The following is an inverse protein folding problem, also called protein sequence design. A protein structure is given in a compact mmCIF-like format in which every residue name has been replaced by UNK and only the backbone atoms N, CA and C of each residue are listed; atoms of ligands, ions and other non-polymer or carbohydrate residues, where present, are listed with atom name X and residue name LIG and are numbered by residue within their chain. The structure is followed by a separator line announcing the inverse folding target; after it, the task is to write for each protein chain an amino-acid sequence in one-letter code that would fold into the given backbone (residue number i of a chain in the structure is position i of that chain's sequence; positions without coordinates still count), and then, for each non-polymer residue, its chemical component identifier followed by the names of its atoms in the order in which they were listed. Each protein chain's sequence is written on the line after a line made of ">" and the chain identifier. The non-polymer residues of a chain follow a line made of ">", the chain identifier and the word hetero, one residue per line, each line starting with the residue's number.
data_IF_609272246007
#
_entry.id   IF_609272246007
#
_cell.length_a   1.000
_cell.length_b   1.000
_cell.length_c   1.000
_cell.angle_alpha   90.00
_cell.angle_beta   90.00
_cell.angle_gamma   90.00
#
_symmetry.space_group_name_H-M   'P 1'
#
loop_
_entity.id
_entity.type
_entity.pdbx_description
1 polymer ?
#
# COMPACT_ATOMS: atom_id res chain seq x y z
N UNK A 1 -24.18 -4.40 -32.03
CA UNK A 1 -24.32 -4.95 -33.19
C UNK A 1 -23.08 -6.79 -33.13
N UNK A 2 -24.28 -7.41 -33.64
CA UNK A 2 -23.44 -8.67 -33.81
C UNK A 2 -22.08 -8.63 -34.68
N UNK A 3 -21.20 -9.32 -35.18
CA UNK A 3 -20.26 -9.83 -35.82
C UNK A 3 -20.11 -9.53 -37.28
N UNK A 4 -21.47 -10.47 -37.28
CA UNK A 4 -21.94 -10.29 -39.20
C UNK A 4 -22.65 -8.78 -39.42
N UNK A 5 -23.18 -8.60 -38.59
CA UNK A 5 -24.08 -6.92 -38.83
C UNK A 5 -22.81 -6.13 -39.28
N UNK A 6 -21.93 -6.02 -38.45
CA UNK A 6 -20.56 -4.93 -38.88
C UNK A 6 -20.08 -5.04 -40.02
N UNK A 7 -19.90 -6.03 -40.42
CA UNK A 7 -19.67 -6.47 -41.62
C UNK A 7 -20.31 -6.23 -43.21
N UNK A 8 -21.99 -6.47 -42.71
CA UNK A 8 -22.70 -5.61 -43.88
C UNK A 8 -22.68 -4.22 -44.01
N UNK A 9 -22.45 -3.76 -42.59
CA UNK A 9 -22.59 -2.29 -42.76
C UNK A 9 -21.35 -1.56 -43.33
N UNK A 10 -20.53 -2.55 -43.46
CA UNK A 10 -18.92 -1.53 -44.20
C UNK A 10 -19.28 -2.10 -45.27
N UNK A 11 -19.89 -3.46 -46.05
CA UNK A 11 -19.75 -3.58 -46.82
C UNK A 11 -20.72 -2.62 -47.56
N UNK A 12 -21.84 -2.53 -46.96
CA UNK A 12 -23.06 -1.40 -47.41
C UNK A 12 -22.24 0.26 -47.84
N UNK A 13 -21.53 0.61 -47.09
CA UNK A 13 -20.33 2.05 -46.84
C UNK A 13 -19.53 1.61 -48.07
N UNK A 14 -19.26 0.87 -48.77
CA UNK A 14 -18.53 0.50 -50.29
C UNK A 14 -16.65 0.10 -49.16
N UNK A 15 -16.56 -0.32 -48.37
CA UNK A 15 -15.61 -0.47 -47.64
C UNK A 15 -15.57 -1.83 -47.33
N UNK A 16 -15.88 -3.12 -48.26
CA UNK A 16 -16.24 -4.60 -47.64
C UNK A 16 -14.68 -5.46 -46.87
N UNK A 17 -15.05 -6.08 -46.13
CA UNK A 17 -13.60 -6.91 -45.18
C UNK A 17 -13.32 -7.74 -46.26
N UNK A 18 -12.05 -7.92 -46.82
CA UNK A 18 -11.64 -8.83 -47.93
C UNK A 18 -11.25 -10.32 -47.19
N UNK A 19 -12.12 -11.09 -47.73
CA UNK A 19 -12.34 -12.95 -47.17
C UNK A 19 -10.69 -13.48 -46.56
N UNK A 20 -10.06 -12.94 -46.94
CA UNK A 20 -8.12 -13.25 -46.15
C UNK A 20 -8.16 -12.01 -44.49
N UNK A 21 -8.84 -11.28 -44.62
CA UNK A 21 -8.50 -9.90 -43.97
C UNK A 21 -8.85 -10.89 -42.06
N UNK A 22 -8.88 -10.42 -40.91
CA UNK A 22 -9.52 -10.37 -39.69
C UNK A 22 -10.50 -9.08 -40.41
N UNK A 23 -11.42 -9.05 -39.66
CA UNK A 23 -12.78 -8.47 -39.92
C UNK A 23 -11.91 -6.97 -38.69
N UNK A 24 -11.74 -7.44 -37.43
CA UNK A 24 -11.49 -6.44 -36.45
C UNK A 24 -10.28 -5.38 -37.00
N UNK A 25 -9.31 -5.87 -37.71
CA UNK A 25 -8.06 -5.16 -38.45
C UNK A 25 -8.35 -4.21 -39.16
N UNK A 26 -9.33 -4.68 -40.12
CA UNK A 26 -10.04 -4.48 -41.34
C UNK A 26 -11.01 -3.29 -41.13
N UNK A 27 -11.71 -2.83 -39.68
CA UNK A 27 -12.83 -2.15 -39.41
C UNK A 27 -11.51 -0.95 -38.41
N UNK A 28 -10.37 -1.52 -37.54
CA UNK A 28 -9.60 -0.41 -37.40
C UNK A 28 -8.53 0.44 -38.53
N UNK A 29 -8.51 -0.36 -39.25
CA UNK A 29 -7.88 0.54 -40.43
C UNK A 29 -8.75 1.42 -41.17
N UNK A 30 -9.84 0.94 -41.00
CA UNK A 30 -11.47 2.29 -42.04
C UNK A 30 -10.79 3.28 -40.61
N UNK A 31 -10.83 3.45 -39.44
CA UNK A 31 -11.11 4.31 -38.77
C UNK A 31 -10.23 5.13 -37.81
N UNK A 32 -8.79 4.41 -38.08
CA UNK A 32 -7.12 4.52 -37.44
C UNK A 32 -6.69 5.76 -38.60
N UNK A 33 -6.24 6.72 -37.97
CA UNK A 33 -5.52 7.62 -39.13
C UNK A 33 -4.10 7.60 -38.58
N UNK A 34 -3.32 6.45 -37.80
CA UNK A 34 -2.06 6.20 -37.86
C UNK A 34 -1.68 5.79 -39.51
N UNK A 35 -2.87 5.20 -39.98
CA UNK A 35 -2.63 4.24 -41.44
C UNK A 35 -2.48 4.91 -42.67
N UNK A 36 -2.76 6.31 -42.72
CA UNK A 36 -3.00 7.07 -43.34
C UNK A 36 -1.49 7.44 -44.48
N UNK A 37 -0.13 7.64 -43.27
CA UNK A 37 1.07 7.45 -43.26
C UNK A 37 1.00 6.11 -44.45
N UNK A 38 1.41 5.35 -43.15
CA UNK A 38 1.55 4.04 -44.19
C UNK A 38 1.09 3.84 -45.93
N UNK A 39 -0.20 4.37 -45.84
CA UNK A 39 -1.31 4.13 -47.32
C UNK A 39 -0.36 4.91 -48.10
N UNK A 40 0.28 6.35 -47.57
CA UNK A 40 1.32 7.38 -48.40
C UNK A 40 2.50 6.30 -48.79
N UNK A 41 2.95 5.51 -48.12
CA UNK A 41 4.26 5.09 -48.22
C UNK A 41 4.04 3.93 -49.16
N UNK A 42 3.04 3.51 -49.03
CA UNK A 42 2.71 2.24 -50.31
C UNK A 42 2.86 2.78 -51.14
N UNK A 43 1.34 3.50 -51.50
CA UNK A 43 1.38 4.44 -52.64
C UNK A 43 2.34 4.69 -53.31
N UNK A 44 3.49 5.25 -52.81
CA UNK A 44 4.84 5.42 -53.59
C UNK A 44 5.87 4.64 -53.88
N UNK A 45 5.44 2.95 -54.02
CA UNK A 45 6.38 1.93 -54.25
C UNK A 45 5.77 1.34 -55.62
N UNK A 46 6.24 1.24 -56.71
CA UNK A 46 6.18 0.70 -57.74
C UNK A 46 5.02 -0.89 -57.78
N UNK A 47 5.95 -1.47 -56.64
CA UNK A 47 5.45 -2.96 -57.21
C UNK A 47 3.79 -3.22 -56.51
N UNK A 48 3.44 -1.60 -55.98
CA UNK A 48 2.13 -2.24 -55.03
C UNK A 48 1.25 -1.44 -55.20
N UNK A 49 1.61 -0.75 -56.74
CA UNK A 49 0.04 -0.08 -57.35
C UNK A 49 -0.68 -0.97 -58.21
N UNK A 50 -0.43 -1.99 -58.60
CA UNK A 50 -1.43 -3.46 -58.93
C UNK A 50 -2.65 -3.50 -58.27
N UNK A 51 -1.88 -3.56 -56.57
CA UNK A 51 -2.85 -3.80 -55.60
C UNK A 51 -3.78 -3.35 -54.95
N UNK A 52 -2.82 -1.98 -54.96
CA UNK A 52 -3.74 -0.74 -55.05
C UNK A 52 -5.44 -0.03 -55.45
N UNK A 53 -4.77 -0.27 -56.74
CA UNK A 53 -6.38 -0.60 -57.17
C UNK A 53 -7.47 -1.74 -56.80
N UNK A 54 -7.11 -2.20 -56.34
CA UNK A 54 -7.93 -3.90 -55.35
C UNK A 54 -8.52 -3.14 -54.34
N UNK A 55 -7.63 -2.05 -53.58
CA UNK A 55 -7.95 -1.98 -51.96
C UNK A 55 -8.63 -0.91 -52.19
N UNK A 56 -9.97 -0.80 -51.71
CA UNK A 56 -11.10 1.07 -51.67
C UNK A 56 -10.19 1.36 -50.62
N UNK A 57 -9.30 1.34 -49.51
CA UNK A 57 -9.26 1.70 -48.23
C UNK A 57 -7.71 2.87 -48.52
N UNK A 58 -7.34 1.96 -49.86
CA UNK A 58 -6.02 2.99 -50.30
C UNK A 58 -6.12 4.89 -51.06
N UNK A 59 -7.83 4.22 -51.53
CA UNK A 59 -8.23 5.73 -52.19
C UNK A 59 -8.94 6.24 -51.58
N UNK A 60 -9.03 6.49 -50.50
CA UNK A 60 -9.51 7.45 -49.67
C UNK A 60 -8.74 7.98 -48.25
N UNK A 61 -8.63 9.31 -48.14
CA UNK A 61 -8.70 9.17 -46.48
C UNK A 61 -9.04 9.37 -45.51
N UNK A 62 -8.17 8.49 -43.94
CA UNK A 62 -9.01 7.94 -43.06
C UNK A 62 -10.39 8.92 -42.58
N UNK A 63 -10.42 10.06 -42.80
CA UNK A 63 -11.24 11.29 -42.19
C UNK A 63 -11.91 11.10 -43.65
N UNK A 64 -12.36 10.86 -44.49
CA UNK A 64 -13.17 10.34 -45.49
C UNK A 64 -13.99 9.67 -45.38
N UNK A 65 -13.18 8.35 -45.33
CA UNK A 65 -14.16 6.99 -44.76
C UNK A 65 -14.75 7.11 -43.28
N UNK A 66 -14.34 8.06 -42.74
CA UNK A 66 -14.92 8.15 -41.42
C UNK A 66 -16.41 8.98 -41.47
N UNK A 67 -16.09 10.20 -42.25
CA UNK A 67 -16.87 11.30 -42.61
C UNK A 67 -18.66 10.10 -43.23
N UNK A 68 -18.54 9.33 -43.87
CA UNK A 68 -19.09 8.20 -45.00
C UNK A 68 -20.03 7.38 -43.63
N UNK A 69 -18.75 6.56 -43.32
CA UNK A 69 -19.84 5.82 -42.38
C UNK A 69 -20.41 6.45 -41.56
N UNK A 70 -20.00 7.65 -40.55
CA UNK A 70 -20.88 8.47 -39.66
C UNK A 70 -22.05 9.18 -40.77
N UNK A 71 -21.97 8.81 -41.75
CA UNK A 71 -23.23 9.84 -42.57
C UNK A 71 -24.29 8.92 -42.66
N UNK A 72 -24.20 7.61 -43.38
CA UNK A 72 -24.16 6.10 -43.61
C UNK A 72 -25.35 5.89 -42.58
N UNK A 73 -24.33 5.74 -41.07
CA UNK A 73 -24.95 5.34 -39.79
C UNK A 73 -26.37 5.97 -39.83
N UNK A 74 -26.18 7.46 -39.73
CA UNK A 74 -27.27 8.20 -39.17
C UNK A 74 -28.54 8.22 -40.33
N UNK A 75 -28.33 7.97 -41.46
CA UNK A 75 -29.52 7.61 -42.12
C UNK A 75 -29.75 5.95 -41.90
N UNK A 76 -28.92 5.09 -41.18
CA UNK A 76 -29.46 3.55 -41.10
C UNK A 76 -30.75 2.86 -40.28
N UNK A 77 -31.16 1.72 -40.51
CA UNK A 77 -32.04 1.74 -39.42
C UNK A 77 -31.42 1.09 -38.16
N UNK A 78 -30.50 0.30 -38.00
CA UNK A 78 -29.72 0.51 -37.16
C UNK A 78 -29.41 1.84 -35.76
N UNK A 79 -29.27 3.08 -36.54
CA UNK A 79 -29.39 4.27 -35.90
C UNK A 79 -30.95 4.79 -35.32
N UNK A 80 -32.00 3.86 -36.04
CA UNK A 80 -33.18 4.61 -36.05
C UNK A 80 -33.96 3.24 -34.64
N UNK A 81 -33.31 2.07 -34.83
CA UNK A 81 -33.45 1.29 -33.76
C UNK A 81 -32.29 1.59 -32.65
N UNK A 82 -31.51 1.87 -32.32
CA UNK A 82 -30.61 2.43 -31.22
C UNK A 82 -31.42 3.75 -30.31
N UNK A 83 -31.53 4.53 -31.34
CA UNK A 83 -32.68 5.50 -30.69
C UNK A 83 -33.86 5.81 -30.62
N UNK A 84 -34.93 4.16 -30.47
CA UNK A 84 -36.03 3.68 -30.42
C UNK A 84 -35.91 3.06 -29.00
N UNK A 85 -34.55 2.49 -29.16
CA UNK A 85 -34.35 1.73 -27.86
C UNK A 85 -34.13 2.66 -26.43
N UNK A 86 -32.65 3.95 -27.02
CA UNK A 86 -33.04 4.64 -25.83
C UNK A 86 -33.97 5.35 -25.50
N UNK A 87 -34.75 5.72 -26.11
CA UNK A 87 -36.15 6.35 -26.30
C UNK A 87 -37.38 5.80 -24.95
N UNK A 88 -37.08 4.35 -25.56
CA UNK A 88 -37.92 3.44 -24.24
C UNK A 88 -37.56 3.06 -23.38
N UNK A 89 -36.03 3.35 -22.94
CA UNK A 89 -35.57 2.76 -21.92
C UNK A 89 -35.09 3.80 -20.99
N UNK A 90 -35.35 5.52 -21.82
CA UNK A 90 -35.49 6.30 -21.26
C UNK A 90 -36.95 7.22 -20.54
N UNK A 91 -38.23 6.34 -20.68
CA UNK A 91 -39.49 6.34 -20.29
C UNK A 91 -39.56 5.70 -18.96
N UNK A 92 -38.82 4.79 -18.83
CA UNK A 92 -38.68 3.68 -17.96
C UNK A 92 -38.13 5.20 -16.63
N UNK A 93 -39.38 5.45 -16.17
CA UNK A 93 -39.01 6.27 -15.15
C UNK A 93 -38.46 5.06 -13.64
N UNK A 94 -37.63 5.67 -13.42
CA UNK A 94 -36.82 5.07 -11.82
C UNK A 94 -37.09 3.71 -11.90
N UNK A 95 -36.61 3.13 -12.57
CA UNK A 95 -35.58 1.81 -12.05
C UNK A 95 -34.38 2.81 -11.37
N UNK A 96 -34.54 3.10 -10.54
CA UNK A 96 -33.35 3.17 -9.14
C UNK A 96 -32.85 1.73 -8.97
N UNK A 97 -31.91 1.45 -10.34
CA UNK A 97 -30.58 0.62 -9.62
C UNK A 97 -30.50 0.92 -8.21
N UNK A 98 -30.82 0.42 -7.04
CA UNK A 98 -30.13 0.63 -6.40
C UNK A 98 -29.59 0.11 -6.47
N UNK A 99 -28.06 0.71 -6.38
CA UNK A 99 -26.26 0.56 -7.03
C UNK A 99 -26.36 -0.14 -5.11
N UNK A 100 -26.51 -1.68 -6.09
CA UNK A 100 -25.79 -2.21 -4.44
C UNK A 100 -24.28 -1.99 -4.44
N UNK A 101 -24.25 -0.63 -3.45
CA UNK A 101 -22.99 0.00 -2.97
C UNK A 101 -22.52 -1.10 -1.97
N UNK A 102 -21.87 -2.47 -2.38
CA UNK A 102 -21.05 -3.12 -2.03
C UNK A 102 -20.62 -4.91 -2.61
N UNK A 103 -20.18 -5.34 -2.12
CA UNK A 103 -19.93 -6.57 -2.10
C UNK A 103 -21.36 -7.54 -1.93
N UNK A 104 -22.02 -8.73 -3.05
CA UNK A 104 -22.54 -9.35 -3.12
C UNK A 104 -22.50 -10.70 -1.53
N UNK A 105 -21.15 -10.94 -1.65
CA UNK A 105 -20.74 -11.47 -0.56
C UNK A 105 -20.71 -10.94 1.10
N UNK A 106 -21.76 -11.98 1.51
CA UNK A 106 -21.56 -11.66 3.26
C UNK A 106 -20.42 -11.27 3.96
N UNK A 107 -20.53 -10.50 5.03
CA UNK A 107 -18.88 -10.10 5.55
C UNK A 107 -18.32 -10.99 6.56
N UNK A 108 -18.81 -12.46 6.29
CA UNK A 108 -17.86 -13.43 6.52
C UNK A 108 -17.29 -14.29 5.48
N UNK A 109 -17.69 -13.90 4.80
CA UNK A 109 -17.52 -14.76 3.87
C UNK A 109 -16.27 -14.15 2.86
N UNK A 110 -16.59 -12.98 2.87
CA UNK A 110 -15.35 -11.67 2.55
C UNK A 110 -14.03 -11.42 3.18
N UNK A 111 -14.05 -11.84 4.59
CA UNK A 111 -13.20 -12.43 5.45
C UNK A 111 -12.53 -13.11 5.34
N UNK A 112 -13.67 -14.25 5.45
CA UNK A 112 -12.41 -15.90 4.99
C UNK A 112 -11.57 -16.05 3.85
N UNK A 113 -12.41 -15.42 2.61
CA UNK A 113 -11.71 -15.50 0.94
C UNK A 113 -10.45 -14.42 1.57
N UNK A 114 -10.07 -13.32 2.18
CA UNK A 114 -9.30 -12.43 2.21
C UNK A 114 -8.07 -12.93 3.11
N UNK A 115 -8.40 -13.63 4.17
CA UNK A 115 -7.25 -14.17 5.38
C UNK A 115 -6.61 -15.41 4.85
N UNK A 116 -7.81 -16.39 3.64
CA UNK A 116 -6.83 -17.06 3.14
C UNK A 116 -6.01 -17.11 1.99
N UNK A 117 -6.66 -15.86 1.07
CA UNK A 117 -5.55 -14.75 0.33
C UNK A 117 -4.39 -14.70 0.74
N UNK A 118 -4.90 -13.99 1.40
CA UNK A 118 -3.39 -13.11 2.21
C UNK A 118 -2.36 -14.09 2.58
N UNK A 119 -3.07 -14.94 4.03
CA UNK A 119 -2.11 -15.99 4.36
C UNK A 119 -1.49 -17.13 3.09
N UNK A 120 -1.80 -17.38 2.16
CA UNK A 120 -1.05 -18.20 0.86
C UNK A 120 -0.25 -17.15 0.16
N UNK A 121 -0.85 -16.02 -0.16
CA UNK A 121 0.24 -14.61 -0.36
C UNK A 121 1.54 -14.66 0.53
N UNK A 122 1.29 -14.37 1.36
CA UNK A 122 2.18 -14.30 2.71
C UNK A 122 3.33 -15.50 3.19
N UNK A 123 2.30 -16.76 2.55
CA UNK A 123 3.38 -17.67 2.75
C UNK A 123 4.50 -18.59 1.66
N UNK A 124 3.99 -17.86 0.44
CA UNK A 124 4.45 -18.15 -0.80
C UNK A 124 5.38 -16.67 -1.27
N UNK A 125 5.43 -15.37 -0.03
CA UNK A 125 6.32 -14.51 -0.25
C UNK A 125 7.58 -14.84 0.33
N UNK A 126 8.44 -15.00 -0.43
CA UNK A 126 10.25 -15.97 -0.31
C UNK A 126 11.11 -14.28 0.56
N UNK A 127 10.74 -13.14 -0.26
CA UNK A 127 11.33 -12.18 -0.19
C UNK A 127 11.15 -11.24 0.76
N UNK A 128 9.57 -11.79 1.65
CA UNK A 128 9.75 -10.79 2.57
C UNK A 128 9.32 -11.52 4.00
N UNK A 129 8.64 -12.24 4.45
CA UNK A 129 8.05 -13.42 5.21
C UNK A 129 9.26 -14.32 5.56
N UNK A 130 9.82 -14.81 4.95
CA UNK A 130 10.91 -16.21 5.04
C UNK A 130 12.29 -15.14 5.18
N UNK A 131 12.89 -14.38 4.58
CA UNK A 131 13.91 -13.53 4.61
C UNK A 131 14.11 -13.07 6.09
N UNK A 132 12.79 -12.57 6.43
CA UNK A 132 12.43 -12.03 7.80
C UNK A 132 12.94 -13.02 8.79
N UNK A 133 12.08 -14.18 8.46
CA UNK A 133 12.48 -14.78 10.07
C UNK A 133 14.26 -15.29 9.54
N UNK A 134 14.62 -15.58 9.11
CA UNK A 134 16.13 -15.55 8.49
C UNK A 134 16.87 -14.82 9.44
N UNK A 135 16.40 -13.53 8.99
CA UNK A 135 17.50 -12.54 9.39
C UNK A 135 17.37 -12.45 11.31
N UNK A 136 16.03 -12.31 11.39
CA UNK A 136 15.62 -12.25 13.03
C UNK A 136 16.14 -13.21 14.13
N UNK A 137 16.24 -14.82 13.47
CA UNK A 137 17.24 -16.12 13.90
C UNK A 137 18.40 -15.59 13.82
N UNK A 138 19.12 -15.53 13.09
CA UNK A 138 20.48 -14.63 12.49
C UNK A 138 21.00 -13.51 13.68
N UNK A 139 20.33 -12.47 14.16
CA UNK A 139 20.20 -11.39 14.97
C UNK A 139 19.92 -11.72 16.31
N UNK A 140 19.11 -13.18 16.53
CA UNK A 140 18.97 -13.33 17.24
C UNK A 140 20.09 -14.18 18.22
N UNK A 141 20.92 -15.04 17.48
CA UNK A 141 21.96 -16.29 17.79
C UNK A 141 23.25 -14.98 17.50
N UNK A 142 23.11 -14.09 16.98
CA UNK A 142 24.02 -13.03 17.28
C UNK A 142 24.55 -12.53 18.34
N UNK A 143 23.33 -11.99 19.04
CA UNK A 143 22.63 -11.30 20.33
C UNK A 143 23.02 -12.53 21.10
N UNK A 144 22.43 -13.26 21.30
CA UNK A 144 22.46 -14.31 21.90
C UNK A 144 24.27 -14.69 22.72
N UNK A 145 24.95 -15.08 21.47
CA UNK A 145 26.26 -15.16 21.55
C UNK A 145 26.73 -13.84 22.22
N UNK A 146 26.89 -12.90 21.64
CA UNK A 146 27.25 -11.57 22.37
C UNK A 146 27.19 -11.65 23.97
N UNK A 147 25.78 -11.60 24.26
CA UNK A 147 25.37 -11.43 25.73
C UNK A 147 25.39 -12.92 25.97
N UNK A 148 25.89 -13.65 25.84
CA UNK A 148 26.28 -15.53 26.57
C UNK A 148 26.30 -15.16 27.95
N UNK A 149 25.45 -15.79 28.63
CA UNK A 149 25.31 -16.08 29.80
C UNK A 149 26.15 -14.49 30.73
N UNK A 150 25.02 -13.27 30.96
CA UNK A 150 25.36 -12.33 31.22
C UNK A 150 25.41 -12.06 33.02
N UNK A 151 24.80 -13.27 33.82
CA UNK A 151 25.32 -13.35 35.08
C UNK A 151 24.53 -12.83 35.84
N UNK A 152 25.38 -12.11 37.31
CA UNK A 152 24.25 -11.18 38.15
C UNK A 152 25.28 -10.42 38.89
N UNK A 153 26.67 -9.97 37.83
CA UNK A 153 27.89 -8.78 38.13
C UNK A 153 26.92 -7.05 38.34
N UNK A 154 27.88 -6.22 38.77
CA UNK A 154 27.45 -5.39 38.59
C UNK A 154 27.27 -4.23 37.46
N UNK A 155 28.30 -5.36 36.51
CA UNK A 155 28.53 -4.72 34.63
C UNK A 155 27.32 -5.35 34.06
N UNK A 156 26.74 -6.69 34.71
CA UNK A 156 25.22 -7.40 34.03
C UNK A 156 24.04 -6.66 34.37
N UNK A 157 24.14 -5.96 35.29
CA UNK A 157 22.92 -4.65 34.91
C UNK A 157 22.78 -3.90 33.65
N UNK A 158 23.97 -3.74 33.64
CA UNK A 158 24.22 -2.43 32.41
C UNK A 158 23.92 -3.88 30.67
N UNK A 159 24.39 -4.52 30.76
CA UNK A 159 24.66 -5.88 29.82
C UNK A 159 23.10 -5.99 29.63
N UNK A 160 22.02 -6.40 30.35
CA UNK A 160 20.97 -6.91 30.74
C UNK A 160 20.21 -5.67 30.38
N UNK A 161 19.85 -4.90 30.69
CA UNK A 161 18.92 -3.58 30.29
C UNK A 161 20.02 -3.10 28.84
N UNK A 162 21.09 -3.41 28.24
CA UNK A 162 21.15 -2.93 26.66
C UNK A 162 20.80 -4.12 26.44
N UNK A 163 20.87 -5.40 26.37
CA UNK A 163 20.50 -6.62 25.75
C UNK A 163 18.77 -6.10 25.28
N UNK A 164 17.99 -6.41 26.53
CA UNK A 164 16.78 -6.25 26.29
C UNK A 164 16.26 -4.83 25.50
N UNK A 165 17.35 -3.53 25.13
CA UNK A 165 16.81 -2.24 24.95
C UNK A 165 17.23 -2.58 23.56
N UNK A 166 18.10 -3.11 22.64
CA UNK A 166 18.32 -3.59 21.68
C UNK A 166 17.56 -4.84 21.08
N UNK A 167 16.80 -5.57 21.98
CA UNK A 167 15.88 -6.51 21.47
C UNK A 167 14.57 -5.51 21.23
N UNK A 168 13.94 -4.94 21.96
CA UNK A 168 13.13 -4.50 21.84
C UNK A 168 13.33 -3.29 20.79
N UNK A 169 14.11 -2.52 20.93
CA UNK A 169 14.75 -1.50 19.60
C UNK A 169 14.80 -1.78 18.37
N UNK A 170 16.22 -2.78 18.47
CA UNK A 170 16.39 -3.00 17.38
C UNK A 170 15.40 -4.40 16.06
N UNK A 171 14.77 -5.09 16.66
CA UNK A 171 14.06 -6.16 16.02
C UNK A 171 13.13 -5.50 15.91
N UNK A 172 12.63 -4.63 16.61
CA UNK A 172 11.25 -4.02 15.63
C UNK A 172 11.39 -2.62 14.85
N UNK A 173 12.57 -2.13 14.95
CA UNK A 173 12.98 -1.38 12.99
C UNK A 173 13.20 -2.66 12.35
N UNK A 174 13.75 -3.38 12.30
CA UNK A 174 13.76 -4.55 11.26
C UNK A 174 12.05 -4.39 10.22
N UNK A 175 11.09 -4.23 11.16
CA UNK A 175 9.78 -4.73 10.65
C UNK A 175 9.64 -3.46 9.66
N UNK A 176 10.46 -2.80 8.99
CA UNK A 176 10.72 -1.66 7.97
C UNK A 176 10.83 -2.51 6.85
N UNK A 177 11.46 -3.55 6.64
CA UNK A 177 11.61 -4.82 5.64
C UNK A 177 10.73 -5.43 4.60
N UNK A 178 9.44 -4.96 5.49
CA UNK A 178 8.20 -5.59 4.95
C UNK A 178 7.62 -4.43 3.99
N UNK A 179 7.99 -2.93 3.91
CA UNK A 179 7.39 -1.71 3.76
C UNK A 179 7.19 -2.15 2.27
N UNK A 180 7.58 -2.43 1.01
CA UNK A 180 7.86 -2.93 -0.15
C UNK A 180 6.27 -3.65 -0.68
N UNK A 181 6.33 -5.00 0.17
CA UNK A 181 5.00 -5.63 0.56
C UNK A 181 3.52 -4.80 1.07
N UNK A 182 3.62 -3.95 1.46
CA UNK A 182 2.74 -3.58 2.03
C UNK A 182 2.38 -2.10 1.21
N UNK A 183 2.89 -1.58 0.31
CA UNK A 183 2.99 -0.47 -0.69
C UNK A 183 1.94 -1.50 -2.06
N UNK A 184 2.61 -2.75 -2.23
CA UNK A 184 1.90 -3.71 -3.38
C UNK A 184 0.49 -3.81 -2.98
N UNK A 185 0.60 -4.38 -1.50
CA UNK A 185 -0.98 -4.76 -1.26
C UNK A 185 -1.81 -3.23 -0.88
N UNK A 186 -1.29 -2.27 -0.82
CA UNK A 186 -2.23 -1.38 -0.92
C UNK A 186 -2.73 -0.85 -2.10
N UNK A 187 -1.67 -1.38 -3.29
CA UNK A 187 -2.40 -0.23 -4.58
C UNK A 187 -2.98 -1.97 -4.86
N UNK A 188 -3.21 -3.35 -4.70
CA UNK A 188 -4.65 -4.10 -4.89
C UNK A 188 -5.60 -3.87 -4.59
N UNK A 189 -5.24 -3.36 -2.94
CA UNK A 189 -6.62 -3.18 -2.13
C UNK A 189 -7.18 -1.88 -2.71
N UNK A 190 -6.51 -0.64 -2.89
CA UNK A 190 -7.32 0.73 -3.75
C UNK A 190 -8.47 -0.23 -4.69
N UNK A 191 -7.51 -0.55 -5.81
CA UNK A 191 -8.06 -1.32 -7.16
C UNK A 191 -9.36 -2.07 -6.94
N UNK A 192 -9.18 -3.37 -5.79
CA UNK A 192 -10.38 -4.11 -5.77
C UNK A 192 -11.65 -3.25 -4.64
N UNK A 193 -10.97 -2.28 -4.17
CA UNK A 193 -12.08 -1.91 -3.17
C UNK A 193 -12.82 -0.61 -4.04
N UNK A 194 -12.26 -0.22 -4.90
CA UNK A 194 -12.91 0.57 -6.21
C UNK A 194 -14.02 -0.18 -6.77
N UNK A 195 -13.45 -1.00 -7.11
CA UNK A 195 -14.75 -1.85 -8.31
C UNK A 195 -15.77 -2.90 -7.04
N UNK A 196 -15.85 -2.07 -5.80
CA UNK A 196 -16.57 -2.72 -4.53
C UNK A 196 -16.96 -4.09 -4.15
N UNK A 197 -15.66 -4.95 -4.89
CA UNK A 197 -15.45 -6.08 -4.03
C UNK A 197 -15.41 -6.46 -2.72
N UNK A 198 -14.94 -5.58 -1.27
CA UNK A 198 -15.20 -5.73 0.34
C UNK A 198 -15.13 -4.64 0.27
N UNK A 199 -15.26 -4.90 1.71
CA UNK A 199 -15.65 -4.03 2.80
C UNK A 199 -14.19 -3.27 3.54
N UNK A 200 -13.33 -1.70 3.98
CA UNK A 200 -11.88 -1.70 4.23
C UNK A 200 -12.07 -2.70 5.97
N UNK A 201 -13.67 -2.84 6.50
CA UNK A 201 -13.07 -3.74 7.84
C UNK A 201 -12.73 -4.77 7.74
N UNK A 202 -13.45 -5.27 6.63
CA UNK A 202 -12.86 -6.86 6.27
C UNK A 202 -11.36 -7.07 5.78
N UNK A 203 -10.26 -5.86 5.15
CA UNK A 203 -9.61 -5.77 4.62
C UNK A 203 -8.39 -6.81 5.91
N UNK A 204 -8.91 -4.94 6.90
CA UNK A 204 -7.98 -4.82 8.12
C UNK A 204 -7.89 -6.14 8.86
N UNK A 205 -9.24 -6.61 9.02
CA UNK A 205 -9.31 -7.92 10.48
C UNK A 205 -8.32 -8.69 9.55
N UNK A 206 -8.77 -9.23 8.02
CA UNK A 206 -8.44 -10.47 7.55
C UNK A 206 -6.69 -10.25 7.16
N UNK A 207 -6.01 -8.63 6.97
CA UNK A 207 -4.62 -8.83 6.95
C UNK A 207 -3.86 -9.25 8.31
N UNK A 208 -4.27 -8.61 9.56
CA UNK A 208 -3.80 -9.02 10.88
C UNK A 208 -3.97 -10.58 11.31
N UNK A 209 -5.33 -10.81 10.98
CA UNK A 209 -5.51 -12.63 10.82
C UNK A 209 -4.17 -13.33 10.28
N UNK A 210 -3.86 -12.86 9.33
CA UNK A 210 -2.94 -13.52 8.13
C UNK A 210 -1.82 -13.09 8.61
N UNK A 211 -1.54 -11.95 8.95
CA UNK A 211 0.10 -11.61 9.41
C UNK A 211 0.49 -12.47 10.69
N UNK A 212 -0.30 -12.44 11.72
CA UNK A 212 -0.92 -13.31 13.10
C UNK A 212 0.59 -14.28 13.45
N UNK A 213 0.25 -15.28 12.48
CA UNK A 213 0.44 -16.94 12.91
C UNK A 213 2.54 -16.22 12.72
N UNK A 214 2.79 -15.53 11.55
CA UNK A 214 4.58 -14.89 11.33
C UNK A 214 5.22 -14.45 12.26
N UNK A 215 4.03 -13.24 12.35
CA UNK A 215 4.46 -12.61 13.55
C UNK A 215 4.66 -13.23 15.04
N UNK A 216 3.99 -13.88 15.34
CA UNK A 216 4.10 -14.82 16.16
C UNK A 216 5.39 -16.02 15.98
N UNK A 217 5.44 -16.46 15.32
CA UNK A 217 6.58 -17.60 15.05
C UNK A 217 7.97 -16.61 14.84
N UNK A 218 7.99 -15.53 14.13
CA UNK A 218 9.40 -14.78 14.41
C UNK A 218 9.74 -14.24 15.73
N UNK A 219 8.44 -13.90 16.46
CA UNK A 219 9.09 -13.55 17.68
C UNK A 219 9.44 -14.42 18.89
N UNK A 220 8.74 -15.40 18.90
CA UNK A 220 8.67 -16.72 19.58
C UNK A 220 9.94 -17.48 19.24
N UNK A 221 10.14 -17.08 18.11
CA UNK A 221 11.42 -18.13 17.87
C UNK A 221 12.85 -17.18 17.99
N UNK A 222 12.86 -15.44 18.00
CA UNK A 222 13.80 -14.69 18.23
C UNK A 222 13.78 -14.92 19.78
N UNK A 223 12.64 -14.28 20.27
CA UNK A 223 12.88 -14.27 21.91
C UNK A 223 13.57 -15.71 22.82
N UNK A 224 13.02 -17.25 22.14
CA UNK A 224 13.70 -18.46 22.79
C UNK A 224 15.04 -18.45 22.40
N UNK A 225 15.49 -18.00 21.67
CA UNK A 225 17.22 -18.15 21.02
C UNK A 225 17.64 -17.22 21.96
N UNK A 226 17.16 -15.87 22.01
CA UNK A 226 18.12 -14.97 22.60
C UNK A 226 17.85 -15.07 24.24
N UNK A 227 16.37 -15.58 24.86
CA UNK A 227 16.22 -15.21 26.09
C UNK A 227 17.00 -16.27 26.64
N UNK A 228 17.03 -17.89 26.00
CA UNK A 228 18.10 -19.07 27.32
C UNK A 228 19.43 -18.70 26.76
N UNK A 229 19.84 -17.88 25.72
CA UNK A 229 21.46 -17.76 25.72
C UNK A 229 22.08 -16.79 26.33
N UNK A 230 21.72 -15.77 26.53
CA UNK A 230 21.64 -14.64 27.78
C UNK A 230 21.68 -14.84 29.03
N UNK A 231 20.98 -15.99 29.01
CA UNK A 231 20.69 -16.74 30.44
C UNK A 231 19.56 -15.38 31.10
N UNK A 232 18.61 -14.57 31.10
CA UNK A 232 17.43 -14.10 31.45
C UNK A 232 16.59 -15.08 32.97
N UNK A 233 16.08 -14.08 33.37
CA UNK A 233 15.55 -15.10 34.67
C UNK A 233 14.39 -16.08 34.66
N UNK A 234 14.90 -17.21 34.90
CA UNK A 234 14.26 -18.32 34.72
C UNK A 234 12.98 -18.32 35.12
N UNK A 235 12.22 -19.30 34.36
CA UNK A 235 10.87 -19.47 34.22
C UNK A 235 10.19 -19.09 33.11
N UNK A 236 8.94 -20.00 32.87
CA UNK A 236 7.85 -20.00 31.56
C UNK A 236 7.33 -18.08 31.40
N UNK A 237 6.61 -18.29 32.54
CA UNK A 237 6.05 -16.92 33.00
C UNK A 237 6.88 -15.50 32.04
N UNK A 238 8.07 -15.46 32.57
CA UNK A 238 9.24 -14.56 32.26
C UNK A 238 9.14 -14.83 30.69
N UNK A 239 9.42 -15.83 30.08
CA UNK A 239 10.01 -16.41 28.70
C UNK A 239 8.52 -15.85 28.31
N UNK A 240 7.26 -16.21 28.32
CA UNK A 240 5.80 -15.99 27.93
C UNK A 240 5.81 -14.25 27.86
N UNK A 241 6.47 -13.43 28.68
CA UNK A 241 5.96 -12.11 29.00
C UNK A 241 6.88 -11.32 27.77
N UNK A 242 8.40 -11.76 28.04
CA UNK A 242 9.50 -11.36 26.59
C UNK A 242 9.01 -11.35 25.31
N UNK A 243 8.55 -12.75 24.58
CA UNK A 243 8.15 -12.87 23.57
C UNK A 243 6.95 -12.09 23.54
N UNK A 244 5.50 -12.21 24.42
CA UNK A 244 4.74 -11.04 24.10
C UNK A 244 4.75 -10.14 23.68
N UNK A 245 5.95 -9.19 24.54
CA UNK A 245 6.59 -7.89 24.47
C UNK A 245 7.13 -7.62 23.06
N UNK A 246 7.88 -8.35 22.52
CA UNK A 246 8.41 -8.81 21.56
C UNK A 246 7.41 -8.40 20.18
N UNK A 247 6.74 -9.00 20.35
CA UNK A 247 5.48 -10.04 19.14
C UNK A 247 4.46 -8.49 19.52
N UNK A 248 4.13 -7.43 20.40
CA UNK A 248 3.28 -6.96 20.72
C UNK A 248 4.40 -5.60 19.96
N UNK A 249 5.19 -5.52 20.23
CA UNK A 249 6.42 -3.84 19.57
C UNK A 249 6.34 -4.00 18.29
N UNK A 250 6.56 -5.32 17.45
CA UNK A 250 6.54 -6.02 16.22
C UNK A 250 5.50 -5.39 15.51
N UNK A 251 4.60 -6.00 15.80
CA UNK A 251 2.99 -5.68 15.61
C UNK A 251 2.63 -4.41 15.64
N UNK A 252 2.93 -3.42 16.37
CA UNK A 252 2.93 -1.94 16.46
C UNK A 252 3.58 -1.50 15.53
N UNK A 253 4.93 -1.64 14.92
CA UNK A 253 5.43 -1.01 14.31
C UNK A 253 4.91 -1.51 12.89
N UNK A 254 4.55 -2.40 12.27
CA UNK A 254 3.52 -3.17 11.69
C UNK A 254 2.83 -2.64 10.70
N UNK A 255 1.72 -2.02 11.68
CA UNK A 255 0.46 -1.01 11.91
C UNK A 255 1.02 0.04 11.59
N UNK A 256 2.28 0.96 12.13
CA UNK A 256 2.71 2.06 11.42
C UNK A 256 2.94 2.13 10.40
N UNK A 257 3.68 0.59 9.68
CA UNK A 257 4.23 1.15 8.54
C UNK A 257 3.14 0.73 7.24
N UNK A 258 1.85 0.52 7.70
CA UNK A 258 0.60 -0.07 7.23
C UNK A 258 -0.06 1.55 6.84
N UNK A 259 0.00 2.34 7.93
CA UNK A 259 -0.67 3.85 7.86
C UNK A 259 0.45 4.39 7.04
N UNK A 260 1.83 4.50 7.20
CA UNK A 260 2.35 5.52 6.36
C UNK A 260 2.28 4.76 4.89
N UNK A 261 2.13 3.30 4.72
CA UNK A 261 1.78 3.38 3.04
C UNK A 261 0.39 3.28 2.50
N UNK A 262 -0.11 3.86 3.46
CA UNK A 262 -1.58 4.34 2.76
C UNK A 262 -1.38 5.73 2.25
N UNK A 263 -0.71 6.47 2.97
CA UNK A 263 -0.21 8.39 2.89
C UNK A 263 0.58 8.40 1.98
N UNK A 264 1.21 7.39 1.58
CA UNK A 264 2.64 7.59 0.48
C UNK A 264 2.57 6.85 -0.62
N UNK A 265 3.00 7.18 -2.24
CA UNK A 265 2.71 6.52 -2.94
C UNK A 265 3.80 5.86 -3.57
N UNK A 266 5.07 6.53 -2.58
CA UNK A 266 6.42 5.70 -3.23
C UNK A 266 7.01 4.90 -2.21
N UNK A 267 7.55 3.68 -3.12
CA UNK A 267 8.69 3.13 -1.74
C UNK A 267 9.40 3.90 -0.76
N UNK A 268 10.35 4.81 -1.73
CA UNK A 268 11.56 5.15 -1.02
C UNK A 268 10.82 6.32 -0.22
N UNK A 269 9.92 7.22 -0.52
CA UNK A 269 9.70 7.97 0.56
C UNK A 269 9.24 7.58 1.78
N UNK A 270 8.28 6.81 1.59
CA UNK A 270 7.51 5.41 2.76
C UNK A 270 8.93 4.71 3.86
N UNK A 271 9.86 4.40 3.31
CA UNK A 271 10.67 4.29 3.56
C UNK A 271 11.49 4.97 4.57
N UNK A 272 11.81 5.96 4.40
CA UNK A 272 12.71 7.34 5.08
C UNK A 272 11.77 7.73 6.00
N UNK A 273 10.20 8.06 5.64
CA UNK A 273 9.24 8.36 6.44
C UNK A 273 9.43 7.37 7.54
N UNK A 274 9.23 6.19 7.34
CA UNK A 274 9.10 5.36 8.45
C UNK A 274 9.98 5.13 9.43
N UNK A 275 11.32 4.70 8.53
CA UNK A 275 12.53 4.65 9.63
C UNK A 275 13.03 6.15 10.32
N UNK A 276 12.17 7.19 9.73
CA UNK A 276 12.24 8.51 10.65
C UNK A 276 11.65 8.19 11.76
N UNK A 277 9.85 7.89 11.28
CA UNK A 277 9.28 8.06 12.47
C UNK A 277 9.90 7.00 13.94
N UNK A 278 10.26 5.75 13.65
CA UNK A 278 10.63 5.09 14.14
C UNK A 278 11.78 5.32 15.00
N UNK A 279 12.96 5.82 14.17
CA UNK A 279 14.23 6.57 14.83
C UNK A 279 13.52 7.90 16.25
N UNK A 280 12.65 8.63 15.79
CA UNK A 280 12.05 9.15 17.20
C UNK A 280 11.57 8.61 18.06
N UNK A 281 10.42 7.25 17.58
CA UNK A 281 10.22 6.58 18.85
C UNK A 281 11.28 5.96 19.47
N UNK A 282 12.32 5.65 19.13
CA UNK A 282 13.46 5.23 19.70
C UNK A 282 13.92 6.01 20.32
N UNK A 283 14.38 6.77 20.67
CA UNK A 283 15.11 7.70 20.93
C UNK A 283 14.15 8.43 22.23
N UNK A 284 12.73 8.32 22.18
CA UNK A 284 11.73 8.72 23.57
C UNK A 284 11.23 7.34 23.56
N UNK A 285 12.09 6.85 23.79
CA UNK A 285 11.28 4.85 24.31
C UNK A 285 11.86 5.12 25.53
N UNK A 286 12.52 5.59 26.02
CA UNK A 286 13.65 5.90 27.56
C UNK A 286 14.87 4.62 27.74
N UNK A 287 15.33 4.51 26.86
CA UNK A 287 16.44 3.56 26.11
C UNK A 287 17.88 4.63 26.09
N UNK A 288 17.81 5.29 25.51
CA UNK A 288 18.67 6.85 25.57
C UNK A 288 18.60 7.29 26.21
N UNK A 289 17.76 7.76 26.65
CA UNK A 289 17.69 8.60 27.84
C UNK A 289 16.26 8.19 29.08
N UNK A 290 16.72 8.26 30.13
CA UNK A 290 15.72 7.99 31.32
C UNK A 290 14.55 8.75 30.79
N UNK A 291 13.27 8.07 31.07
CA UNK A 291 11.92 9.10 31.02
C UNK A 291 11.48 9.49 31.75
N UNK A 292 12.07 9.62 33.42
CA UNK A 292 12.22 10.78 34.09
C UNK A 292 12.29 12.46 33.65
N UNK A 293 14.12 12.19 32.89
CA UNK A 293 14.61 13.18 32.21
C UNK A 293 14.17 13.81 30.90
N UNK A 294 13.16 13.50 30.26
CA UNK A 294 12.38 13.90 29.15
C UNK A 294 12.24 14.76 29.18
N UNK A 295 11.88 16.13 28.68
CA UNK A 295 11.40 17.19 28.24
C UNK A 295 10.12 16.89 28.79
N UNK A 296 9.42 17.53 29.79
CA UNK A 296 7.68 16.92 29.96
C UNK A 296 6.95 17.79 28.78
N UNK A 297 6.84 18.76 28.45
CA UNK A 297 5.93 19.27 27.65
C UNK A 297 5.37 18.64 26.74
N UNK A 298 6.51 18.14 26.12
CA UNK A 298 6.05 17.39 24.37
C UNK A 298 6.35 15.74 25.10
N UNK A 299 7.75 15.13 24.99
CA UNK A 299 8.37 14.25 24.76
C UNK A 299 8.12 13.21 26.30
N UNK A 300 8.05 13.94 26.99
CA UNK A 300 7.39 12.82 28.03
C UNK A 300 5.97 12.76 27.87
N UNK A 301 5.32 13.81 28.21
CA UNK A 301 3.93 13.88 28.02
C UNK A 301 3.52 14.68 25.96
N UNK A 302 3.01 14.17 25.37
CA UNK A 302 2.07 13.04 25.26
C UNK A 302 3.34 12.21 24.58
N UNK A 303 4.74 12.37 23.75
CA UNK A 303 4.64 11.37 22.89
C UNK A 303 5.60 9.84 23.39
N UNK A 304 5.84 9.81 24.54
CA UNK A 304 6.24 8.82 25.41
C UNK A 304 5.35 7.38 25.78
N UNK A 305 3.94 8.38 25.74
CA UNK A 305 2.70 7.29 25.52
C UNK A 305 2.26 6.42 24.70
N UNK A 306 2.54 7.33 23.98
CA UNK A 306 2.13 6.86 22.34
C UNK A 306 3.52 5.94 21.81
N UNK A 307 4.12 5.60 22.40
CA UNK A 307 5.20 5.40 21.76
C UNK A 307 5.37 3.60 22.67
N UNK A 308 5.50 2.68 22.09
CA UNK A 308 5.26 1.30 22.26
C UNK A 308 6.62 1.06 23.12
N UNK A 309 7.58 1.49 22.58
CA UNK A 309 8.95 1.37 23.24
C UNK A 309 9.26 1.43 24.09
N UNK A 310 8.25 2.69 25.14
CA UNK A 310 8.07 2.88 26.59
C UNK A 310 7.73 2.12 27.29
N UNK A 311 6.76 1.54 26.91
CA UNK A 311 5.82 0.38 27.96
C UNK A 311 7.09 -0.97 27.67
N UNK A 312 7.49 -1.11 26.85
CA UNK A 312 7.73 -2.46 26.31
C UNK A 312 9.42 -2.61 26.94
N UNK A 313 10.21 -1.59 27.61
CA UNK A 313 11.36 -1.36 27.92
C UNK A 313 10.71 -1.30 29.61
N UNK A 314 10.13 -0.67 29.76
CA UNK A 314 9.54 -0.72 31.27
C UNK A 314 9.11 -2.12 31.93
N UNK A 315 8.37 -2.92 30.94
CA UNK A 315 7.63 -3.75 31.49
C UNK A 315 8.89 -5.27 30.88
N UNK A 316 9.74 -4.62 30.56
CA UNK A 316 11.06 -5.95 29.84
C UNK A 316 11.65 -5.70 31.54
N UNK A 317 12.34 -4.67 31.70
CA UNK A 317 12.99 -4.25 33.11
C UNK A 317 12.50 -5.05 34.39
N UNK A 318 11.22 -4.64 34.54
CA UNK A 318 10.44 -5.50 35.85
C UNK A 318 10.58 -6.75 35.44
N UNK A 319 10.32 -7.35 34.32
CA UNK A 319 10.37 -8.52 34.04
C UNK A 319 11.80 -9.48 34.60
N UNK A 320 12.81 -8.74 34.03
CA UNK A 320 14.06 -9.50 33.89
C UNK A 320 14.37 -8.79 35.41
N UNK A 321 14.71 -8.07 36.43
CA UNK A 321 14.98 -7.54 36.99
C UNK A 321 14.59 -7.47 38.69
N UNK A 322 13.39 -7.55 38.81
CA UNK A 322 12.59 -7.68 40.01
C UNK A 322 12.98 -9.02 40.56
N UNK A 323 13.65 -9.02 41.51
CA UNK A 323 13.72 -10.20 42.91
C UNK A 323 14.87 -10.50 41.94
N UNK A 324 15.95 -10.42 41.14
CA UNK A 324 17.48 -10.26 41.02
C UNK A 324 17.82 -10.00 42.13
N UNK A 325 19.75 -10.54 42.59
CA UNK A 325 20.04 -10.02 43.74
C UNK A 325 21.87 -10.00 42.43
N UNK A 326 21.79 -8.44 42.40
CA UNK A 326 23.18 -8.20 41.94
C UNK A 326 24.43 -8.15 43.09
N UNK A 327 25.52 -8.38 42.33
CA UNK A 327 26.43 -7.66 42.64
C UNK A 327 26.93 -6.53 42.99
N UNK A 328 27.28 -5.78 44.34
CA UNK A 328 27.70 -4.34 44.38
C UNK A 328 28.82 -4.23 44.01
N UNK A 329 28.97 -2.34 43.40
CA UNK A 329 30.22 -2.03 43.01
C UNK A 329 31.71 -2.56 43.58
N UNK A 330 31.49 -2.51 45.19
CA UNK A 330 33.01 -2.30 45.84
C UNK A 330 32.67 -3.70 46.73
N UNK A 331 33.65 -4.33 47.14
CA UNK A 331 33.57 -5.67 47.93
C UNK A 331 33.17 -5.05 49.65
N UNK A 332 32.60 -5.86 49.62
CA UNK A 332 32.18 -5.68 51.43
C UNK A 332 30.22 -4.57 51.59
N UNK A 333 30.06 -4.31 50.42
CA UNK A 333 28.52 -3.50 50.13
C UNK A 333 27.62 -4.27 50.35
N UNK A 334 26.43 -4.47 50.57
CA UNK A 334 25.09 -4.83 50.54
C UNK A 334 24.53 -5.79 48.95
N UNK A 335 24.46 -6.86 48.37
CA UNK A 335 23.97 -6.94 47.20
C UNK A 335 22.79 -6.31 46.97
N UNK A 336 22.59 -5.49 45.10
CA UNK A 336 21.52 -4.66 44.98
C UNK A 336 20.88 -4.80 44.74
N UNK A 337 19.37 -5.09 45.38
CA UNK A 337 18.11 -5.57 44.79
C UNK A 337 17.61 -4.99 43.12
N UNK A 338 17.14 -5.97 42.39
CA UNK A 338 16.38 -5.35 41.28
C UNK A 338 15.69 -4.55 41.51
N UNK A 339 14.82 -4.29 42.21
CA UNK A 339 13.97 -3.38 42.71
C UNK A 339 14.54 -1.91 42.85
N UNK A 340 15.42 -2.05 43.88
CA UNK A 340 16.29 -0.57 43.74
C UNK A 340 17.00 0.06 42.31
N UNK A 341 17.62 -1.31 41.43
CA UNK A 341 18.29 -0.74 40.20
C UNK A 341 16.65 0.24 39.14
N UNK A 342 15.95 -0.64 39.50
CA UNK A 342 14.52 0.09 38.70
C UNK A 342 14.23 1.10 38.86
N UNK A 343 14.31 1.54 40.57
CA UNK A 343 13.45 2.95 41.22
C UNK A 343 14.70 3.92 40.86
N UNK A 344 15.48 3.97 41.56
CA UNK A 344 16.38 4.76 41.80
C UNK A 344 17.87 4.51 40.53
N UNK A 345 18.24 3.42 39.87
CA UNK A 345 19.04 4.34 38.66
C UNK A 345 18.66 4.35 37.33
N UNK A 346 17.50 3.72 37.14
CA UNK A 346 16.38 3.69 35.86
C UNK A 346 15.30 4.89 36.00
N UNK A 347 14.69 5.32 37.13
CA UNK A 347 14.19 6.13 37.48
C UNK A 347 12.45 5.96 37.05
N UNK A 348 12.15 4.43 37.28
CA UNK A 348 10.85 3.93 36.86
C UNK A 348 9.87 3.28 37.96
N UNK A 349 8.87 3.86 38.00
CA UNK A 349 7.95 3.33 39.08
C UNK A 349 7.40 2.03 39.45
N UNK A 350 7.39 1.36 40.52
CA UNK A 350 6.65 -0.02 40.58
C UNK A 350 5.33 0.28 41.01
N UNK A 351 4.79 1.10 40.94
CA UNK A 351 3.39 1.10 41.28
C UNK A 351 1.99 0.35 40.38
N UNK A 352 2.53 -0.12 39.44
CA UNK A 352 2.12 -1.25 38.39
C UNK A 352 2.73 -2.18 37.75
N UNK A 353 1.72 -3.42 37.55
CA UNK A 353 2.37 -4.54 37.38
C UNK A 353 2.85 -4.41 35.63
N UNK A 354 3.80 -5.50 35.32
CA UNK A 354 4.56 -5.18 34.09
C UNK A 354 3.88 -5.83 33.50
N UNK A 355 2.46 -6.63 33.64
CA UNK A 355 1.30 -7.21 32.86
C UNK A 355 0.54 -5.73 31.93
N UNK A 356 0.65 -4.53 33.02
CA UNK A 356 -0.08 -3.48 32.56
C UNK A 356 0.42 -3.02 31.26
N UNK A 357 1.72 -3.08 31.64
CA UNK A 357 2.85 -2.11 30.56
C UNK A 357 2.79 -3.39 29.03
N UNK A 358 2.25 -4.44 29.33
CA UNK A 358 1.79 -5.65 28.29
C UNK A 358 0.93 -5.33 27.57
N UNK A 359 -0.09 -4.72 28.28
CA UNK A 359 -1.60 -4.58 28.13
C UNK A 359 -1.33 -3.18 27.13
N UNK A 360 -0.58 -2.29 27.44
CA UNK A 360 -0.80 -0.81 26.90
C UNK A 360 -0.25 -0.67 25.81
N UNK A 361 0.84 -1.95 25.44
CA UNK A 361 1.16 -2.28 23.96
C UNK A 361 0.04 -3.12 22.86
N UNK A 362 -1.04 -3.43 23.87
CA UNK A 362 -2.20 -4.37 22.85
C UNK A 362 -3.15 -2.95 22.61
N UNK A 363 -3.34 -2.31 23.69
CA UNK A 363 -3.84 -1.39 23.67
C UNK A 363 -3.37 -0.09 22.09
N UNK A 364 -2.17 0.03 22.20
CA UNK A 364 -1.38 0.77 21.44
C UNK A 364 -1.78 0.29 19.84
N UNK A 365 -1.46 -1.31 19.87
CA UNK A 365 -1.58 -2.00 18.55
C UNK A 365 -3.12 -2.01 18.08
N UNK A 366 -3.97 -2.13 19.45
CA UNK A 366 -5.37 -1.96 18.51
C UNK A 366 -5.61 -0.33 18.38
N UNK A 367 -5.23 0.56 18.89
CA UNK A 367 -5.11 2.19 18.18
C UNK A 367 -4.69 2.36 17.32
N UNK A 368 -3.37 1.81 16.80
CA UNK A 368 -2.51 2.16 15.04
C UNK A 368 -3.74 1.73 14.47
N UNK A 369 -4.00 -0.15 14.57
CA UNK A 369 -4.62 -0.94 13.55
C UNK A 369 -6.58 0.54 13.17
N UNK A 370 -6.61 1.37 14.39
CA UNK A 370 -8.29 2.04 14.09
C UNK A 370 -7.78 3.25 13.47
N UNK A 371 -6.59 3.89 14.11
CA UNK A 371 -5.88 5.04 12.99
C UNK A 371 -5.67 4.65 11.64
N UNK A 372 -5.25 3.59 11.41
CA UNK A 372 -5.25 2.79 10.03
C UNK A 372 -6.72 2.77 9.49
N UNK A 373 -7.24 2.10 10.01
CA UNK A 373 -9.28 2.25 9.45
C UNK A 373 -9.67 3.96 8.95
N UNK A 374 -9.35 4.46 9.96
CA UNK A 374 -9.59 6.04 10.15
C UNK A 374 -9.14 6.47 8.88
N UNK A 375 -7.93 5.92 8.41
CA UNK A 375 -6.96 7.05 7.18
C UNK A 375 -7.67 6.27 5.83
N UNK A 376 -7.98 5.14 5.99
CA UNK A 376 -8.23 4.41 4.63
C UNK A 376 -9.49 5.03 4.60
N UNK A 377 -10.50 5.24 5.44
CA UNK A 377 -11.79 5.81 5.39
C UNK A 377 -11.84 6.92 4.37
N UNK A 378 -11.14 8.25 5.31
CA UNK A 378 -10.72 9.52 5.09
C UNK A 378 -10.28 9.71 4.07
N UNK A 379 -9.44 8.73 3.45
CA UNK A 379 -8.73 8.58 2.04
C UNK A 379 -9.62 8.37 1.00
N UNK A 380 -10.54 7.19 1.28
CA UNK A 380 -11.72 6.70 0.67
C UNK A 380 -13.06 8.23 0.21
N UNK A 381 -13.31 8.66 1.40
CA UNK A 381 -14.19 9.92 1.42
C UNK A 381 -13.42 11.13 0.56
N UNK A 382 -12.08 11.34 0.98
CA UNK A 382 -11.62 12.25 -0.25
C UNK A 382 -11.11 12.68 -1.09
N UNK A 383 -11.37 11.01 -1.51
CA UNK A 383 -10.87 10.58 -3.15
C UNK A 383 -11.35 11.77 -3.85
N UNK A 384 -12.69 11.66 -4.65
CA UNK A 384 -13.58 11.99 -5.31
C UNK A 384 -13.03 13.97 -5.12
N UNK A 385 -13.21 14.45 -4.14
CA UNK A 385 -12.40 16.17 -3.76
C UNK A 385 -11.34 15.98 -4.64
N UNK A 386 -10.39 15.56 -3.92
CA UNK A 386 -8.97 15.60 -4.31
C UNK A 386 -8.88 15.30 -5.89
N UNK A 387 -9.51 14.54 -6.85
CA UNK A 387 -10.17 14.34 -8.00
C UNK A 387 -10.61 15.63 -8.92
N UNK A 388 -11.25 16.12 -7.98
CA UNK A 388 -12.11 17.56 -8.87
C UNK A 388 -11.17 18.66 -8.55
N UNK A 389 -10.00 18.73 -7.63
CA UNK A 389 -9.41 19.40 -7.23
C UNK A 389 -8.01 19.62 -8.45
N UNK A 390 -7.59 18.26 -8.54
CA UNK A 390 -6.18 18.00 -9.51
C UNK A 390 -7.09 18.14 -10.64
N UNK A 391 -8.06 17.89 -11.26
CA UNK A 391 -8.60 18.33 -12.88
C UNK A 391 -8.30 19.72 -12.76
N UNK A 392 -9.33 20.23 -11.85
CA UNK A 392 -9.26 22.12 -11.85
C UNK A 392 -8.20 22.30 -12.10
N UNK A 393 -6.67 21.62 -10.98
CA UNK A 393 -5.55 22.42 -11.32
C UNK A 393 -4.33 22.27 -12.39
N UNK A 394 -5.17 21.16 -13.06
CA UNK A 394 -4.30 20.58 -14.35
C UNK A 394 -5.05 21.39 -15.38
N UNK A 395 -6.71 21.55 -15.61
CA UNK A 395 -6.91 22.38 -16.60
C UNK A 395 -6.38 23.82 -17.00
N UNK A 396 -6.26 24.45 -15.45
CA UNK A 396 -5.65 26.20 -15.01
C UNK A 396 -4.48 25.72 -15.64
N UNK A 397 -3.70 24.66 -15.37
CA UNK A 397 -2.12 25.03 -15.90
C UNK A 397 -1.87 24.74 -17.41
N UNK A 398 -3.07 23.62 -18.35
CA UNK A 398 -3.00 23.72 -19.39
C UNK A 398 -3.15 24.95 -20.03
N UNK A 399 -4.05 25.38 -19.46
CA UNK A 399 -5.34 27.15 -19.95
C UNK A 399 -3.65 28.11 -19.88
N UNK A 400 -2.42 27.98 -19.18
CA UNK A 400 -1.63 28.68 -19.06
C UNK A 400 -0.75 28.26 -19.87
N UNK A 401 -0.50 27.36 -20.74
CA UNK A 401 0.90 27.42 -21.60
C UNK A 401 0.08 27.82 -23.05
N UNK A 402 1.22 28.34 -23.51
CA UNK A 402 0.85 29.39 -24.91
C UNK A 402 0.31 28.29 -26.06
N UNK A 403 0.96 26.76 -26.41
CA UNK A 403 0.72 26.31 -27.22
C UNK A 403 -0.58 25.57 -27.16
N UNK A 404 -1.34 25.51 -25.66
CA UNK A 404 -3.10 25.07 -25.51
C UNK A 404 -3.65 26.60 -25.75
N UNK A 405 -3.64 27.55 -25.72
CA UNK A 405 -4.43 28.82 -25.88
C UNK A 405 -4.48 29.01 -27.38
N UNK A 406 -2.91 28.40 -27.88
CA UNK A 406 -3.19 28.75 -29.39
C UNK A 406 -4.04 27.46 -30.54
N UNK A 407 -3.79 26.07 -29.79
CA UNK A 407 -4.61 25.15 -29.99
C UNK A 407 -6.50 25.47 -29.91
N UNK A 408 -6.51 26.19 -28.01
CA UNK A 408 -8.25 26.68 -28.50
C UNK A 408 -8.82 27.82 -28.99
N UNK A 409 -7.90 28.75 -29.16
CA UNK A 409 -8.86 29.30 -30.35
C UNK A 409 -8.46 29.29 -31.56
N UNK A 410 -7.52 28.10 -32.03
CA UNK A 410 -7.50 27.52 -33.56
C UNK A 410 -8.83 26.96 -33.41
N UNK A 411 -9.02 25.99 -32.35
CA UNK A 411 -10.60 25.33 -32.62
C UNK A 411 -11.73 26.00 -32.71
N UNK A 412 -11.97 26.96 -31.58
CA UNK A 412 -12.76 28.25 -32.21
C UNK A 412 -12.82 29.07 -33.11
N UNK A 413 -11.69 29.64 -33.89
CA UNK A 413 -11.47 29.99 -34.96
C UNK A 413 -12.16 28.39 -36.76
N UNK A 414 -11.79 27.45 -36.47
CA UNK A 414 -12.26 26.47 -37.06
C UNK A 414 -13.45 26.16 -37.20
N UNK A 415 -14.22 26.67 -36.34
CA UNK A 415 -15.72 26.25 -36.46
C UNK A 415 -16.46 26.76 -37.81
N UNK A 416 -15.42 28.01 -38.37
CA UNK A 416 -15.62 28.69 -39.40
C UNK A 416 -14.65 28.22 -40.75
N UNK A 417 -13.79 27.52 -40.72
CA UNK A 417 -13.06 27.23 -42.22
C UNK A 417 -12.56 25.98 -41.70
N UNK A 418 -13.22 24.82 -42.49
CA UNK A 418 -12.43 24.01 -43.10
C UNK A 418 -11.04 23.47 -43.49
N UNK A 419 -10.14 23.37 -42.36
CA UNK A 419 -8.30 23.17 -42.74
C UNK A 419 -8.37 21.93 -41.66
N UNK A 420 -7.12 21.00 -42.48
CA UNK A 420 -6.77 19.65 -41.56
C UNK A 420 -5.73 20.13 -40.81
N UNK A 421 -5.87 19.90 -39.49
CA UNK A 421 -4.90 19.92 -38.18
C UNK A 421 -3.75 18.82 -37.94
N UNK A 422 -2.30 19.41 -38.00
CA UNK A 422 -1.26 18.60 -38.01
C UNK A 422 -1.61 18.20 -36.07
N UNK A 423 -1.07 16.59 -36.27
CA UNK A 423 -1.05 16.15 -35.35
C UNK A 423 -0.08 16.82 -33.77
N UNK A 424 -0.55 16.59 -32.70
CA UNK A 424 0.07 16.95 -31.83
C UNK A 424 0.71 15.69 -31.16
N UNK A 425 1.72 15.78 -31.10
CA UNK A 425 2.91 14.51 -30.69
C UNK A 425 2.74 14.28 -29.72
N UNK A 426 2.72 12.67 -29.33
CA UNK A 426 1.82 12.03 -28.14
C UNK A 426 2.83 11.97 -26.63
N UNK A 427 3.46 13.00 -26.80
CA UNK A 427 4.59 12.84 -25.36
C UNK A 427 3.87 13.41 -24.05
N UNK A 428 2.60 13.40 -23.73
CA UNK A 428 1.74 13.91 -22.68
C UNK A 428 0.84 12.37 -22.39
N UNK A 429 0.89 11.43 -23.14
CA UNK A 429 -0.26 10.30 -22.55
C UNK A 429 0.56 9.23 -21.62
N UNK A 430 2.02 9.07 -21.37
CA UNK A 430 2.87 8.58 -20.80
C UNK A 430 2.90 8.82 -19.59
N UNK A 431 2.18 9.49 -18.70
CA UNK A 431 2.72 10.27 -17.39
C UNK A 431 1.70 9.56 -16.62
N UNK A 432 2.42 8.60 -15.60
CA UNK A 432 1.82 7.44 -14.83
C UNK A 432 0.55 8.43 -14.02
N UNK A 433 -0.94 8.19 -14.25
CA UNK A 433 -1.66 9.22 -13.10
C UNK A 433 -1.24 8.64 -11.41
N UNK A 434 -1.25 9.41 -10.59
CA UNK A 434 -0.75 9.59 -9.48
C UNK A 434 -1.88 8.35 -9.05
N UNK A 435 -2.04 7.24 -8.27
CA UNK A 435 -3.09 6.66 -7.41
C UNK A 435 -3.38 7.47 -6.08
#
# INVERSE_FOLDING_TARGET
>A
MPSWQRRYFFAETGFPCPSRRNPSDHFLRCVNSDFDDVAATMKGSMKLRAEAELDPLLNYSTSEIRERLVEKYRISDYALMVRNTIHEITKIEGVVEEVIRGSEASWFKQLRTLTSRSFTNMSRDLNYYWLRIIIYIVMAICLGTIYYDVGTSYTAIQARASCGGFVSGFMTFMSIGGFPSFIEEMKVFTLERQNGHYGVAAYIISNFLSSMPFLLTVSWASASITYWMVKFRPGFSYFAFFALNLYGGVSVIESLMMIISALVPNFLMGLILGAGVIGIMMLTSGFFRLLPELPKIFWRYPVSYIVYGSWGLKGGYKNDLIGLEFEPMMPGQPKLKGEYIITEMMGLSLDHSKWLDLAMIFVLLFAYRLTFFIVLKVKEAAAPYIRVAYTRFTVKRLERRASFRKTLAMTSLSKRHNQPHPMASQEGLNSPMPY
#
